data_IF_804944856529
#
_entry.id   IF_804944856529
#
_cell.length_a   1.000
_cell.length_b   1.000
_cell.length_c   1.000
_cell.angle_alpha   90.00
_cell.angle_beta   90.00
_cell.angle_gamma   90.00
#
_symmetry.space_group_name_H-M   'P 1'
#
loop_
_entity.id
_entity.type
_entity.pdbx_description
1 polymer ?
#
# COMPACT_ATOMS: atom_id res chain seq x y z
N UNK A 1 -21.61 -20.17 -17.13
CA UNK A 1 -21.50 -19.10 -18.48
C UNK A 1 -20.36 -17.79 -17.92
N UNK A 2 -19.75 -17.10 -18.96
CA UNK A 2 -18.47 -16.38 -19.10
C UNK A 2 -19.25 -15.50 -18.24
N UNK A 3 -17.97 -14.29 -17.60
CA UNK A 3 -18.68 -13.02 -17.07
C UNK A 3 -19.03 -11.82 -18.12
N UNK A 4 -20.06 -11.40 -17.94
CA UNK A 4 -20.75 -10.41 -18.67
C UNK A 4 -20.10 -9.19 -18.15
N UNK A 5 -20.33 -8.06 -19.61
CA UNK A 5 -19.52 -6.55 -19.40
C UNK A 5 -20.56 -5.95 -18.36
N UNK A 6 -21.60 -6.20 -18.00
CA UNK A 6 -22.33 -5.50 -16.74
C UNK A 6 -22.26 -5.80 -15.56
N UNK A 7 -21.41 -7.21 -15.39
CA UNK A 7 -20.91 -7.95 -13.88
C UNK A 7 -19.86 -6.79 -13.88
N UNK A 8 -18.77 -7.17 -14.33
CA UNK A 8 -17.73 -6.16 -14.39
C UNK A 8 -17.59 -4.91 -14.43
N UNK A 9 -18.43 -4.06 -14.97
CA UNK A 9 -18.96 -2.95 -14.74
C UNK A 9 -19.24 -2.21 -13.50
N UNK A 10 -20.38 -3.08 -13.02
CA UNK A 10 -20.56 -3.59 -11.50
C UNK A 10 -19.87 -3.31 -10.73
N UNK A 11 -18.90 -4.45 -10.78
CA UNK A 11 -17.70 -4.76 -9.76
C UNK A 11 -17.01 -3.26 -10.12
N UNK A 12 -16.53 -2.83 -10.84
CA UNK A 12 -15.40 -1.42 -11.51
C UNK A 12 -15.79 -0.33 -10.70
N UNK A 13 -16.95 -0.18 -10.09
CA UNK A 13 -17.22 0.95 -9.10
C UNK A 13 -16.47 1.16 -8.08
N UNK A 14 -16.03 2.29 -7.93
CA UNK A 14 -15.55 2.95 -6.34
C UNK A 14 -16.30 2.79 -5.54
N UNK A 15 -16.36 2.33 -4.17
CA UNK A 15 -16.99 2.34 -3.14
C UNK A 15 -17.13 3.74 -2.97
N UNK A 16 -18.36 4.08 -2.01
CA UNK A 16 -18.19 5.56 -0.99
C UNK A 16 -17.22 5.24 -0.24
N UNK A 17 -16.15 6.56 -0.38
CA UNK A 17 -15.03 7.11 0.76
C UNK A 17 -15.46 7.90 1.78
N UNK A 18 -16.62 8.09 2.14
CA UNK A 18 -17.19 9.04 3.18
C UNK A 18 -16.99 8.33 4.53
N UNK A 19 -17.05 7.11 4.85
CA UNK A 19 -17.25 6.57 5.97
C UNK A 19 -15.58 6.71 6.31
N UNK A 20 -14.88 6.17 5.42
CA UNK A 20 -13.59 6.00 5.42
C UNK A 20 -12.81 7.54 5.38
N UNK A 21 -13.35 8.76 4.81
CA UNK A 21 -12.57 9.64 5.13
C UNK A 21 -12.86 10.05 6.78
N UNK A 22 -14.23 10.06 7.23
CA UNK A 22 -15.01 10.26 8.52
C UNK A 22 -13.71 9.76 9.39
N UNK A 23 -13.52 8.66 9.32
CA UNK A 23 -12.55 7.53 9.91
C UNK A 23 -10.86 7.94 10.02
N UNK A 24 -10.82 8.78 8.85
CA UNK A 24 -9.32 9.03 8.87
C UNK A 24 -8.94 10.52 9.50
N UNK A 25 -10.26 11.27 9.06
CA UNK A 25 -10.25 12.42 9.97
C UNK A 25 -10.25 12.23 11.33
N UNK A 26 -11.30 11.48 11.77
CA UNK A 26 -11.38 11.20 13.36
C UNK A 26 -10.05 11.00 13.95
N UNK A 27 -9.66 10.01 13.64
CA UNK A 27 -7.94 9.64 13.49
C UNK A 27 -6.72 10.15 13.97
N UNK A 28 -7.03 10.98 12.96
CA UNK A 28 -5.93 12.04 11.66
C UNK A 28 -5.57 13.04 13.43
N UNK A 29 -6.99 13.74 13.67
CA UNK A 29 -7.25 14.78 14.23
C UNK A 29 -5.98 14.18 16.44
N UNK A 30 -6.84 13.38 16.75
CA UNK A 30 -6.20 12.75 17.82
C UNK A 30 -4.57 11.98 17.75
N UNK A 31 -4.11 11.92 16.36
CA UNK A 31 -2.90 11.74 16.54
C UNK A 31 -1.95 12.85 16.75
N UNK A 32 -2.54 13.92 16.07
CA UNK A 32 -1.85 15.45 16.24
C UNK A 32 -2.13 15.88 17.33
N UNK A 33 -3.25 15.23 18.60
CA UNK A 33 -3.04 15.62 19.49
C UNK A 33 -2.43 15.19 20.82
N UNK A 34 -1.41 14.15 20.54
CA UNK A 34 -0.50 13.51 21.33
C UNK A 34 0.70 14.37 21.65
N UNK A 35 0.88 14.01 22.53
CA UNK A 35 1.87 15.08 23.23
C UNK A 35 3.49 14.59 22.64
N UNK A 36 3.49 13.63 22.56
CA UNK A 36 4.87 12.86 21.72
C UNK A 36 4.82 13.73 20.25
N UNK A 37 3.59 14.42 19.85
CA UNK A 37 3.46 14.44 18.33
C UNK A 37 3.84 15.90 18.50
N UNK A 38 2.89 16.68 19.54
CA UNK A 38 2.89 17.91 19.49
C UNK A 38 4.37 18.31 20.28
N UNK A 39 5.60 17.94 20.72
CA UNK A 39 6.74 18.07 21.21
C UNK A 39 7.63 18.28 19.58
N UNK A 40 7.12 17.26 18.68
CA UNK A 40 8.03 17.19 17.35
C UNK A 40 6.97 17.31 16.27
N UNK A 41 6.05 18.46 16.06
CA UNK A 41 4.84 18.55 15.25
C UNK A 41 5.89 18.79 14.49
N UNK A 42 6.69 19.45 14.10
CA UNK A 42 7.53 19.75 12.13
C UNK A 42 7.90 18.67 11.63
N UNK A 43 8.51 17.13 12.37
CA UNK A 43 8.52 16.46 11.85
C UNK A 43 7.86 15.24 11.78
N UNK A 44 6.40 15.57 11.67
CA UNK A 44 5.24 14.59 11.65
C UNK A 44 4.27 14.37 10.71
N UNK A 45 4.07 13.71 9.91
CA UNK A 45 3.11 13.51 8.66
C UNK A 45 1.90 12.62 9.15
N UNK A 46 0.56 12.41 8.30
CA UNK A 46 -0.23 11.82 8.71
C UNK A 46 -0.98 11.40 7.17
N UNK A 47 -0.69 10.47 6.40
CA UNK A 47 -1.32 10.50 5.08
C UNK A 47 -1.91 8.75 5.41
N UNK A 48 -3.08 8.73 4.40
CA UNK A 48 -3.51 7.47 3.63
C UNK A 48 -2.90 6.56 3.28
N UNK A 49 -2.99 5.86 3.23
CA UNK A 49 -2.31 4.07 2.33
C UNK A 49 -3.45 3.30 1.38
N UNK A 50 -2.80 1.95 1.12
CA UNK A 50 -3.42 1.41 0.78
C UNK A 50 -4.98 1.76 -0.43
N UNK A 51 -5.93 0.81 -0.19
CA UNK A 51 -6.69 0.76 -1.14
C UNK A 51 -7.74 2.32 -1.33
N UNK A 52 -8.00 2.52 0.05
CA UNK A 52 -8.25 4.11 -0.66
C UNK A 52 -8.00 5.25 -0.56
N UNK A 53 -6.39 5.40 -0.53
CA UNK A 53 -5.51 6.30 -1.07
C UNK A 53 -5.76 5.58 -2.72
N UNK A 54 -5.36 4.63 -3.15
CA UNK A 54 -4.98 4.87 -4.36
C UNK A 54 -6.43 4.33 -5.18
N UNK A 55 -7.79 4.75 -4.89
CA UNK A 55 -9.07 4.60 -5.39
C UNK A 55 -9.36 3.04 -6.27
N UNK A 56 -8.66 2.25 -5.53
CA UNK A 56 -9.02 0.83 -5.80
C UNK A 56 -9.74 0.02 -4.42
N UNK A 57 -10.52 0.68 -3.73
CA UNK A 57 -11.36 -0.03 -2.85
C UNK A 57 -12.27 -0.75 -3.25
N UNK A 58 -13.05 -1.45 -2.64
CA UNK A 58 -14.17 -2.71 -3.21
C UNK A 58 -15.15 -3.01 -1.88
N UNK A 59 -16.53 -2.88 -1.77
CA UNK A 59 -17.04 -3.58 -0.89
C UNK A 59 -16.77 -4.26 0.44
N UNK A 60 -15.83 -4.96 0.22
CA UNK A 60 -14.97 -6.02 1.24
C UNK A 60 -13.92 -5.30 1.98
N UNK A 61 -13.28 -4.40 1.73
CA UNK A 61 -12.18 -3.96 1.89
C UNK A 61 -12.64 -2.40 2.71
N UNK A 62 -12.85 -2.51 4.10
CA UNK A 62 -12.86 -1.58 4.88
C UNK A 62 -12.24 -1.55 5.82
N UNK A 63 -10.93 -1.52 5.64
CA UNK A 63 -9.65 -1.30 6.43
C UNK A 63 -9.19 0.18 5.80
N UNK A 64 -9.07 0.98 6.60
CA UNK A 64 -8.71 2.18 6.59
C UNK A 64 -7.29 2.74 7.17
N UNK A 65 -6.09 2.73 6.26
CA UNK A 65 -4.59 2.48 6.39
C UNK A 65 -4.11 3.93 6.70
N UNK A 66 -3.99 4.25 8.02
CA UNK A 66 -3.09 5.39 8.50
C UNK A 66 -1.93 5.52 8.32
N UNK A 67 -0.41 5.96 7.72
CA UNK A 67 0.69 5.94 7.89
C UNK A 67 1.04 7.58 8.98
N UNK A 68 1.28 7.27 10.01
CA UNK A 68 1.95 8.50 10.81
C UNK A 68 3.31 8.19 10.80
N UNK A 69 3.87 9.13 9.79
CA UNK A 69 5.21 9.42 9.38
C UNK A 69 6.28 10.45 10.44
N UNK A 70 7.08 9.60 11.05
CA UNK A 70 8.23 10.78 12.01
C UNK A 70 9.22 10.79 11.68
N UNK A 71 9.77 11.94 10.74
CA UNK A 71 10.98 12.06 9.93
C UNK A 71 12.38 13.08 10.55
N UNK A 72 12.44 12.92 11.91
CA UNK A 72 13.49 13.41 12.76
C UNK A 72 14.70 12.36 13.26
N UNK A 73 13.72 11.08 12.64
CA UNK A 73 14.78 9.91 12.61
C UNK A 73 14.35 9.38 11.16
N UNK A 74 15.19 9.03 10.25
CA UNK A 74 15.31 8.08 8.97
C UNK A 74 15.95 6.92 9.46
N UNK A 75 15.46 5.93 8.46
CA UNK A 75 16.29 4.73 7.91
C UNK A 75 16.98 5.12 6.57
N UNK A 76 17.97 4.78 6.00
CA UNK A 76 17.99 5.10 4.81
C UNK A 76 18.86 3.59 3.99
N UNK A 77 19.01 3.83 2.79
CA UNK A 77 19.98 2.81 1.33
C UNK A 77 20.92 4.01 0.41
N UNK A 78 21.86 3.60 0.81
CA UNK A 78 22.74 4.43 0.07
C UNK A 78 23.65 3.83 -1.10
N UNK A 79 23.10 2.80 -1.05
CA UNK A 79 23.99 1.62 -2.16
C UNK A 79 24.47 2.37 -4.08
N UNK A 80 23.40 3.38 -4.10
CA UNK A 80 23.56 4.01 -5.77
C UNK A 80 24.70 5.35 -5.11
N UNK A 81 25.15 5.77 -3.83
CA UNK A 81 25.92 7.05 -3.64
C UNK A 81 27.44 6.12 -3.64
N UNK A 82 28.32 7.62 -4.19
CA UNK A 82 29.60 7.25 -4.40
C UNK A 82 30.53 7.44 -3.12
N UNK A 83 31.41 6.88 -2.76
CA UNK A 83 32.18 6.96 -1.27
C UNK A 83 32.67 8.09 -0.92
N UNK A 84 32.36 8.99 -1.84
CA UNK A 84 32.61 10.21 -1.50
C UNK A 84 31.20 10.89 -0.37
N UNK A 85 30.45 10.88 -1.59
CA UNK A 85 29.32 11.15 -0.86
C UNK A 85 28.35 10.11 0.36
N UNK A 86 29.35 9.09 0.23
CA UNK A 86 28.65 8.37 2.10
C UNK A 86 29.31 8.69 3.11
N UNK A 87 30.40 9.21 2.57
CA UNK A 87 31.37 9.79 3.83
C UNK A 87 31.07 11.32 4.26
N UNK A 88 30.66 12.00 3.38
CA UNK A 88 30.36 13.37 3.01
C UNK A 88 28.67 13.51 3.93
N UNK A 89 27.82 12.46 3.53
CA UNK A 89 26.70 11.87 4.65
C UNK A 89 26.60 11.67 5.97
N UNK A 90 27.14 10.65 6.14
CA UNK A 90 28.08 9.83 7.52
C UNK A 90 28.48 11.25 8.84
N UNK A 91 29.43 12.12 8.06
CA UNK A 91 30.04 13.07 8.55
C UNK A 91 28.50 14.36 8.96
N UNK A 92 27.46 14.18 8.24
CA UNK A 92 26.59 15.29 8.98
C UNK A 92 25.81 14.59 9.71
N UNK A 93 25.27 13.60 9.61
CA UNK A 93 24.24 13.02 10.01
C UNK A 93 24.80 12.00 11.42
N UNK A 94 24.15 12.33 12.58
CA UNK A 94 24.96 11.58 13.59
C UNK A 94 23.47 10.33 13.85
N UNK A 95 24.31 9.04 14.42
CA UNK A 95 23.23 8.27 14.46
C UNK A 95 22.21 8.63 15.46
N UNK A 96 21.00 8.11 15.25
CA UNK A 96 19.63 8.09 16.16
C UNK A 96 19.66 7.44 17.57
N UNK A 97 19.63 7.37 19.00
CA UNK A 97 19.63 6.70 19.81
C UNK A 97 18.10 6.23 20.52
N UNK A 98 16.94 6.68 19.33
CA UNK A 98 15.65 6.30 19.41
C UNK A 98 15.16 5.26 18.54
N UNK A 99 14.69 4.53 19.57
CA UNK A 99 13.78 2.99 18.28
C UNK A 99 12.62 3.12 17.92
N UNK A 100 12.16 2.31 16.72
CA UNK A 100 11.22 2.18 16.63
C UNK A 100 10.33 1.51 17.54
N UNK A 101 10.64 0.36 18.26
CA UNK A 101 10.01 0.08 19.31
C UNK A 101 9.49 1.30 19.99
N UNK A 102 10.77 1.88 20.77
CA UNK A 102 10.30 2.94 21.89
C UNK A 102 9.23 4.03 21.52
N UNK A 103 9.35 4.91 19.57
CA UNK A 103 8.08 5.23 19.05
C UNK A 103 6.94 4.62 19.04
N UNK A 104 6.99 3.97 18.32
CA UNK A 104 5.86 2.62 18.44
C UNK A 104 4.52 2.20 20.08
N UNK A 105 5.52 1.92 21.04
CA UNK A 105 5.09 1.72 22.31
C UNK A 105 4.17 3.49 22.88
N UNK A 106 5.29 4.33 22.65
CA UNK A 106 5.04 5.78 23.11
C UNK A 106 3.64 6.36 22.33
N UNK A 107 3.18 6.24 20.61
CA UNK A 107 2.55 6.50 20.48
C UNK A 107 0.96 5.52 20.75
N UNK A 108 1.48 4.45 21.07
CA UNK A 108 0.11 3.63 21.10
C UNK A 108 -0.34 3.78 22.83
N UNK A 109 0.45 4.00 23.52
CA UNK A 109 0.31 4.33 25.02
C UNK A 109 -0.70 5.56 25.27
N UNK A 110 -0.32 6.49 24.61
CA UNK A 110 -0.88 7.54 24.43
C UNK A 110 -2.02 7.94 23.57
N UNK A 111 -2.33 7.20 22.30
CA UNK A 111 -3.44 6.94 21.78
C UNK A 111 -4.32 6.30 22.29
N UNK A 112 -3.68 5.28 23.42
CA UNK A 112 -5.15 4.67 23.91
C UNK A 112 -5.59 4.96 25.21
N UNK A 113 -4.62 6.31 25.70
CA UNK A 113 -5.21 7.28 26.96
C UNK A 113 -5.96 8.25 26.56
N UNK A 114 -5.86 8.47 25.70
CA UNK A 114 -6.46 9.77 24.84
C UNK A 114 -7.84 9.51 24.18
N UNK A 115 -8.11 7.79 24.11
CA UNK A 115 -9.51 7.17 23.51
C UNK A 115 -9.99 6.41 24.37
N UNK A 116 -9.37 5.99 25.45
CA UNK A 116 -9.77 5.23 26.31
C UNK A 116 -11.47 4.87 26.46
N UNK A 117 -11.89 6.16 26.34
CA UNK A 117 -13.46 6.43 27.27
C UNK A 117 -14.31 7.10 25.95
N UNK A 118 -13.44 7.25 24.40
CA UNK A 118 -14.48 8.02 23.58
C UNK A 118 -15.69 6.87 23.38
N UNK A 119 -16.72 7.75 22.61
CA UNK A 119 -17.87 6.60 22.55
C UNK A 119 -18.18 5.62 21.31
N UNK A 120 -17.01 7.00 20.04
CA UNK A 120 -16.55 6.07 18.93
C UNK A 120 -15.76 5.32 18.53
N UNK A 121 -15.28 5.05 19.64
CA UNK A 121 -13.66 3.89 20.06
C UNK A 121 -14.44 2.29 21.05
N UNK A 122 -14.52 1.09 19.97
CA UNK A 122 -14.83 -0.15 20.59
C UNK A 122 -13.21 -0.69 21.12
N UNK A 123 -12.32 -0.32 20.04
CA UNK A 123 -11.17 -0.95 21.06
C UNK A 123 -9.81 -0.73 20.54
N UNK A 124 -8.94 -0.68 20.85
CA UNK A 124 -7.30 -0.30 20.77
C UNK A 124 -6.55 -1.57 20.70
N UNK A 125 -5.74 -2.35 19.64
CA UNK A 125 -5.03 -3.66 20.04
C UNK A 125 -3.48 -2.87 19.32
N UNK A 126 -2.55 -3.66 19.95
CA UNK A 126 -1.16 -3.80 19.21
C UNK A 126 -0.88 -4.70 18.27
N UNK A 127 -0.64 -4.47 17.37
CA UNK A 127 -0.35 -5.26 16.13
C UNK A 127 1.39 -5.64 15.76
N UNK A 128 1.31 -6.44 14.88
CA UNK A 128 2.96 -6.66 15.13
C UNK A 128 3.74 -5.34 13.67
N UNK A 129 2.63 -4.69 13.19
CA UNK A 129 2.99 -4.10 12.03
C UNK A 129 2.10 -2.47 11.94
N UNK A 130 0.80 -2.63 13.23
CA UNK A 130 0.11 -1.45 13.34
C UNK A 130 -0.30 -0.89 14.62
N UNK A 131 -0.46 0.09 14.77
CA UNK A 131 -1.81 -0.16 15.96
C UNK A 131 -3.35 0.14 15.08
N UNK A 132 -4.42 -0.69 15.67
CA UNK A 132 -5.43 -1.39 14.97
C UNK A 132 -6.61 -1.04 16.00
N UNK A 133 -7.58 0.34 15.89
CA UNK A 133 -8.26 0.48 15.98
C UNK A 133 -9.89 0.23 15.67
N UNK A 134 -10.70 -0.10 16.32
CA UNK A 134 -12.15 -0.66 16.25
C UNK A 134 -13.12 0.64 16.21
N UNK A 135 -13.85 1.20 15.60
CA UNK A 135 -14.86 1.81 15.78
C UNK A 135 -15.76 1.57 15.80
N UNK A 136 -17.20 2.15 16.02
CA UNK A 136 -18.43 1.86 16.60
C UNK A 136 -19.16 2.75 15.47
N UNK A 137 -20.51 2.70 14.80
CA UNK A 137 -21.67 2.83 14.39
C UNK A 137 -21.16 4.71 13.64
N UNK A 138 -20.91 3.39 12.23
CA UNK A 138 -20.50 2.83 11.91
C UNK A 138 -19.20 1.89 12.23
N UNK A 139 -18.98 0.68 12.44
CA UNK A 139 -17.79 -0.38 12.57
C UNK A 139 -16.70 -0.34 11.26
N UNK A 140 -15.82 0.16 11.70
CA UNK A 140 -14.69 0.53 10.86
C UNK A 140 -13.42 0.10 11.39
N UNK A 141 -12.33 -0.69 10.89
CA UNK A 141 -11.03 -0.84 11.47
C UNK A 141 -10.37 0.49 10.80
N UNK A 142 -9.40 0.83 11.49
CA UNK A 142 -8.39 1.98 11.28
C UNK A 142 -7.13 1.07 11.57
N UNK A 143 -6.24 0.92 10.45
CA UNK A 143 -4.72 0.71 11.01
C UNK A 143 -3.79 2.16 10.93
N UNK A 144 -3.30 2.73 12.08
CA UNK A 144 -2.36 3.40 12.02
C UNK A 144 -0.95 2.74 12.16
N UNK A 145 -0.53 3.10 11.08
CA UNK A 145 1.05 2.24 10.89
C UNK A 145 2.09 3.11 11.38
N UNK A 146 2.88 3.49 12.76
CA UNK A 146 3.80 4.48 12.99
C UNK A 146 4.69 3.80 12.20
N UNK A 147 5.46 5.10 11.45
CA UNK A 147 6.79 4.96 10.69
C UNK A 147 7.84 5.56 10.93
N UNK A 148 9.31 5.11 10.53
CA UNK A 148 9.98 6.30 10.08
C UNK A 148 10.17 7.38 8.76
N UNK A 149 10.84 7.94 8.57
CA UNK A 149 11.08 8.57 6.71
C UNK A 149 12.00 7.70 6.70
N UNK A 150 11.77 6.93 5.32
CA UNK A 150 13.35 6.08 4.36
C UNK A 150 13.65 6.98 3.61
N UNK A 151 14.70 7.25 3.24
CA UNK A 151 15.16 7.69 2.25
C UNK A 151 16.13 6.61 1.56
N UNK A 152 15.93 6.44 -0.03
CA UNK A 152 16.50 6.05 -0.80
C UNK A 152 17.19 6.97 -1.62
N UNK A 153 18.64 7.31 -1.20
CA UNK A 153 19.55 7.97 -1.86
C UNK A 153 19.55 7.60 -3.47
N UNK A 154 19.46 8.99 -4.56
CA UNK A 154 20.07 8.89 -5.76
C UNK A 154 21.68 9.80 -5.82
N UNK A 155 21.51 11.05 -4.73
CA UNK A 155 22.36 11.72 -4.79
C UNK A 155 22.78 12.31 -3.28
N UNK A 156 24.01 13.11 -3.21
CA UNK A 156 24.16 13.43 -1.73
C UNK A 156 24.80 14.49 -2.16
N UNK A 157 24.58 16.14 -1.54
CA UNK A 157 25.54 17.31 -1.20
C UNK A 157 25.14 17.72 -0.06
N UNK A 158 26.79 18.71 0.38
CA UNK A 158 26.85 19.12 1.55
C UNK A 158 26.00 20.41 1.57
N UNK A 159 25.87 20.98 0.64
CA UNK A 159 25.30 22.26 -0.09
C UNK A 159 23.91 22.32 0.58
N UNK A 160 23.13 21.32 0.30
CA UNK A 160 21.73 21.24 0.66
C UNK A 160 21.36 19.20 1.30
N UNK A 161 21.85 18.93 2.40
CA UNK A 161 21.92 17.88 2.45
C UNK A 161 20.20 17.05 2.74
N UNK A 162 19.42 18.31 3.10
CA UNK A 162 18.00 17.73 3.21
C UNK A 162 17.31 17.56 2.19
N UNK A 163 17.52 18.37 1.09
CA UNK A 163 16.90 18.20 -0.35
C UNK A 163 16.23 16.96 -0.38
N UNK A 164 14.65 17.16 -0.50
CA UNK A 164 13.96 15.98 -1.32
C UNK A 164 14.66 15.45 -2.39
N UNK A 165 15.08 16.40 -3.72
CA UNK A 165 15.77 15.71 -4.77
C UNK A 165 16.93 14.77 -4.60
N UNK A 166 17.04 14.48 -3.45
CA UNK A 166 18.52 13.53 -3.20
C UNK A 166 18.17 12.29 -2.72
N UNK A 167 17.03 12.21 -2.53
CA UNK A 167 16.15 10.43 -2.35
C UNK A 167 14.41 10.51 -2.90
N UNK A 168 14.49 9.36 -3.17
CA UNK A 168 13.36 8.51 -3.16
C UNK A 168 12.63 8.60 -1.67
N UNK A 169 11.55 8.98 -1.17
CA UNK A 169 11.28 8.94 -0.12
C UNK A 169 10.08 7.77 0.37
N UNK A 170 10.41 6.78 1.46
CA UNK A 170 9.69 5.64 1.62
C UNK A 170 9.29 6.07 3.21
N UNK A 171 8.48 5.25 3.55
CA UNK A 171 8.61 4.83 5.03
C UNK A 171 9.60 3.52 5.05
N UNK A 172 9.35 3.42 6.56
CA UNK A 172 10.35 2.33 7.47
C UNK A 172 10.03 1.93 8.90
N UNK A 173 9.45 0.87 8.97
CA UNK A 173 9.05 0.44 10.30
C UNK A 173 9.45 -1.03 10.93
N UNK A 174 9.09 -1.59 11.77
CA UNK A 174 9.92 -2.90 12.27
C UNK A 174 8.28 -4.23 12.54
N UNK A 175 8.50 -5.13 12.14
CA UNK A 175 7.74 -6.33 12.37
C UNK A 175 7.91 -6.65 14.03
N UNK A 176 7.28 -6.03 15.18
CA UNK A 176 7.85 -6.58 16.41
C UNK A 176 7.58 -7.55 16.81
N UNK A 177 7.31 -8.80 15.90
CA UNK A 177 6.65 -10.32 16.52
C UNK A 177 8.45 -10.56 15.80
N UNK A 178 9.46 -10.12 14.82
CA UNK A 178 10.43 -10.63 14.56
C UNK A 178 11.93 -9.93 14.27
N UNK A 179 11.13 -8.62 14.51
CA UNK A 179 12.50 -7.27 14.14
C UNK A 179 12.54 -7.27 12.96
N UNK A 180 11.85 -7.90 12.03
CA UNK A 180 12.37 -7.76 10.36
C UNK A 180 12.14 -6.04 9.79
N UNK A 181 13.00 -5.38 9.78
CA UNK A 181 12.54 -4.24 8.73
C UNK A 181 11.61 -4.27 8.00
N UNK A 182 10.99 -3.98 7.39
CA UNK A 182 9.83 -2.97 6.43
C UNK A 182 9.71 -1.99 5.96
N UNK A 183 9.98 -1.97 4.46
CA UNK A 183 10.28 -0.70 4.13
C UNK A 183 9.47 -0.56 2.37
N UNK A 184 8.86 0.53 2.82
CA UNK A 184 7.88 0.90 1.38
C UNK A 184 7.56 2.22 0.88
N UNK A 185 6.77 2.19 -0.47
CA UNK A 185 7.32 3.84 -1.07
C UNK A 185 5.71 4.03 -1.30
N UNK A 186 4.94 4.54 -0.27
CA UNK A 186 3.27 4.06 -0.65
C UNK A 186 2.99 5.21 -1.36
N UNK A 187 3.67 6.80 -1.37
CA UNK A 187 3.46 7.98 -2.30
C UNK A 187 4.38 7.88 -3.67
N UNK A 188 5.32 7.15 -3.94
CA UNK A 188 5.09 6.71 -4.96
C UNK A 188 4.40 5.54 -5.73
N UNK A 189 4.05 4.54 -5.18
CA UNK A 189 2.89 3.85 -5.55
C UNK A 189 1.56 4.96 -5.66
N UNK A 190 1.20 5.71 -4.69
CA UNK A 190 0.24 6.29 -5.59
C UNK A 190 -0.06 6.85 -6.57
N UNK A 191 1.31 7.79 -6.51
CA UNK A 191 1.45 8.48 -8.19
C UNK A 191 1.51 7.74 -9.02
N UNK A 192 2.17 6.73 -9.61
CA UNK A 192 2.58 5.83 -10.32
C UNK A 192 1.19 4.97 -10.50
N UNK A 193 0.76 4.94 -9.68
CA UNK A 193 -0.82 4.53 -9.87
C UNK A 193 -2.08 5.61 -10.65
N UNK A 194 -2.02 6.60 -10.15
CA UNK A 194 -2.57 7.68 -10.65
C UNK A 194 -2.58 8.01 -12.06
N UNK A 195 -0.60 8.24 -12.14
CA UNK A 195 -0.48 8.20 -13.61
C UNK A 195 -0.55 7.28 -14.50
N UNK A 196 -0.59 5.64 -14.22
CA UNK A 196 -1.09 4.65 -15.04
C UNK A 196 -2.38 5.16 -15.68
N UNK A 197 -3.25 5.46 -14.37
CA UNK A 197 -4.68 5.79 -14.33
C UNK A 197 -5.13 6.73 -15.42
N UNK A 198 -4.48 8.10 -15.98
CA UNK A 198 -4.59 8.88 -16.37
C UNK A 198 -5.45 8.46 -18.28
N UNK A 199 -6.06 9.31 -18.34
CA UNK A 199 -7.03 9.47 -19.81
C UNK A 199 -6.26 9.22 -21.23
N UNK A 200 -4.80 9.99 -20.77
CA UNK A 200 -3.98 9.94 -22.32
C UNK A 200 -3.12 8.60 -22.19
N UNK A 201 -3.38 7.53 -20.66
CA UNK A 201 -2.66 6.37 -20.59
C UNK A 201 -3.81 5.10 -21.28
N UNK A 202 -4.84 4.81 -19.89
CA UNK A 202 -5.14 3.57 -19.56
C UNK A 202 -6.82 4.02 -19.47
N UNK A 203 -7.17 5.62 -20.15
CA UNK A 203 -8.62 5.90 -19.87
C UNK A 203 -9.51 5.94 -18.62
N UNK A 204 -8.47 5.47 -17.24
CA UNK A 204 -9.32 5.25 -16.17
C UNK A 204 -9.37 4.06 -15.72
N UNK A 205 -9.36 3.17 -16.68
CA UNK A 205 -9.70 1.53 -17.03
C UNK A 205 -8.47 0.96 -15.94
N UNK A 206 -7.63 1.30 -15.47
CA UNK A 206 -6.75 0.67 -15.24
C UNK A 206 -7.28 0.13 -13.52
N UNK A 207 -7.43 1.55 -12.73
CA UNK A 207 -8.09 1.44 -11.31
C UNK A 207 -9.21 0.51 -11.57
N UNK A 208 -9.93 0.77 -12.52
CA UNK A 208 -11.66 0.13 -12.57
C UNK A 208 -11.06 -1.52 -13.14
N UNK A 209 -9.87 -1.56 -13.40
CA UNK A 209 -9.64 -3.23 -13.03
C UNK A 209 -8.80 -4.02 -12.25
N UNK A 210 -8.08 -3.25 -11.70
CA UNK A 210 -8.01 -3.50 -10.40
C UNK A 210 -9.17 -3.34 -9.55
N UNK A 211 -10.36 -3.24 -9.29
CA UNK A 211 -11.37 -3.37 -8.66
C UNK A 211 -11.81 -4.45 -8.89
N UNK A 212 -12.34 -4.82 -10.40
CA UNK A 212 -13.20 -5.52 -10.75
C UNK A 212 -12.37 -6.66 -10.98
N UNK A 213 -11.08 -7.49 -10.48
CA UNK A 213 -9.60 -8.38 -10.25
C UNK A 213 -10.26 -8.69 -9.11
N UNK A 214 -9.86 -7.56 -8.01
CA UNK A 214 -9.83 -7.79 -6.82
C UNK A 214 -11.53 -8.29 -6.03
N UNK A 215 -12.53 -8.06 -6.91
CA UNK A 215 -14.18 -8.61 -6.30
C UNK A 215 -14.01 -10.06 -7.23
N UNK A 216 -13.25 -10.51 -8.02
CA UNK A 216 -13.09 -11.51 -8.97
C UNK A 216 -12.47 -12.37 -7.94
N UNK A 217 -11.65 -12.23 -7.41
CA UNK A 217 -10.47 -12.54 -6.47
C UNK A 217 -11.29 -13.12 -5.14
N UNK A 218 -11.89 -12.42 -4.78
CA UNK A 218 -12.95 -12.40 -3.45
C UNK A 218 -13.86 -13.32 -3.92
N UNK A 219 -14.63 -13.66 -5.05
CA UNK A 219 -15.69 -14.49 -4.90
C UNK A 219 -15.01 -15.76 -5.64
N UNK A 220 -13.50 -15.63 -5.63
CA UNK A 220 -12.69 -17.18 -5.98
C UNK A 220 -12.30 -17.87 -4.54
N UNK A 221 -12.36 -16.81 -3.09
CA UNK A 221 -12.10 -17.38 -2.23
C UNK A 221 -13.29 -17.93 -1.30
N UNK A 222 -14.28 -16.96 -1.33
CA UNK A 222 -15.83 -17.54 -1.43
C UNK A 222 -16.16 -18.90 -2.03
N UNK A 223 -15.43 -19.45 -2.93
CA UNK A 223 -16.02 -20.31 -3.74
C UNK A 223 -15.08 -21.58 -3.69
N UNK A 224 -13.60 -21.35 -2.48
CA UNK A 224 -12.97 -22.27 -2.33
C UNK A 224 -11.59 -22.15 -2.92
N UNK A 225 -11.33 -21.72 -3.97
CA UNK A 225 -10.50 -21.84 -5.20
C UNK A 225 -8.85 -21.50 -4.66
N UNK A 226 -9.04 -20.01 -3.31
CA UNK A 226 -7.80 -19.61 -3.14
C UNK A 226 -8.40 -19.12 -1.79
N UNK A 227 -7.18 -19.27 -0.54
CA UNK A 227 -7.27 -19.04 0.49
C UNK A 227 -7.23 -17.30 0.92
N UNK A 228 -8.08 -16.93 1.74
CA UNK A 228 -8.45 -15.39 2.19
C UNK A 228 -7.12 -14.59 2.14
N UNK A 229 -6.08 -14.73 2.12
CA UNK A 229 -5.13 -14.26 2.56
C UNK A 229 -3.64 -14.57 1.39
N UNK A 230 -4.24 -15.44 0.75
CA UNK A 230 -3.20 -15.91 -0.47
C UNK A 230 -2.50 -14.22 -1.30
N UNK A 231 -3.61 -13.94 -1.53
CA UNK A 231 -3.18 -12.37 -2.66
C UNK A 231 -3.56 -11.31 -1.60
N UNK A 232 -3.08 -10.53 -1.89
CA UNK A 232 -3.79 -9.24 -1.14
C UNK A 232 -4.15 -7.91 -2.55
N UNK A 233 -4.74 -7.08 -1.88
CA UNK A 233 -5.04 -5.80 -2.91
C UNK A 233 -3.41 -5.66 -3.71
N UNK A 234 -2.83 -4.88 -2.70
CA UNK A 234 -1.10 -4.68 -3.22
C UNK A 234 -0.72 -5.77 -4.64
N UNK A 235 -0.89 -6.88 -4.29
CA UNK A 235 0.06 -7.68 -5.07
C UNK A 235 -1.14 -7.77 -6.47
N UNK A 236 -2.14 -7.38 -6.24
CA UNK A 236 -2.93 -7.48 -7.71
C UNK A 236 -2.57 -6.07 -8.41
N UNK A 237 -2.79 -4.74 -7.79
CA UNK A 237 -1.97 -3.59 -8.20
C UNK A 237 -0.61 -3.62 -8.73
N UNK A 238 -0.05 -4.06 -8.10
CA UNK A 238 1.41 -4.69 -8.38
C UNK A 238 1.47 -5.08 -9.91
N UNK A 239 0.43 -6.56 -10.28
CA UNK A 239 0.31 -7.43 -10.76
C UNK A 239 -0.20 -6.83 -12.46
N UNK A 240 -0.96 -5.85 -12.04
CA UNK A 240 -1.97 -5.06 -13.37
C UNK A 240 -1.02 -4.00 -13.69
N UNK A 241 -0.04 -2.97 -12.61
CA UNK A 241 0.49 -2.09 -12.70
C UNK A 241 1.90 -3.05 -14.15
N UNK A 242 2.07 -3.65 -14.53
CA UNK A 242 3.04 -4.30 -15.44
C UNK A 242 2.19 -4.72 -16.68
N UNK A 243 0.81 -4.97 -16.79
CA UNK A 243 0.38 -4.42 -18.31
C UNK A 243 0.22 -3.63 -19.17
N UNK A 244 1.08 -3.62 -20.50
CA UNK A 244 0.38 -2.52 -21.38
C UNK A 244 -0.15 -2.14 -21.22
N UNK A 245 -0.68 -0.65 -21.43
CA UNK A 245 -1.23 0.35 -21.06
C UNK A 245 -2.16 0.14 -22.63
N UNK A 246 -2.11 -0.21 -23.66
CA UNK A 246 -2.91 -0.50 -24.52
C UNK A 246 -4.40 -1.88 -24.44
N UNK A 247 -3.82 -2.61 -23.59
CA UNK A 247 -4.72 -3.75 -23.01
C UNK A 247 -5.66 -2.96 -22.21
N UNK A 248 -5.81 -2.34 -21.54
CA UNK A 248 -6.67 -1.16 -21.52
C UNK A 248 -8.00 -0.40 -22.47
N UNK A 249 -8.87 -0.84 -22.71
CA UNK A 249 -10.35 -1.18 -23.73
C UNK A 249 -11.29 -0.30 -23.08
N UNK A 250 -12.22 0.20 -23.90
CA UNK A 250 -13.43 0.58 -23.40
C UNK A 250 -14.32 -0.15 -22.66
N UNK A 251 -14.46 -1.20 -23.37
CA UNK A 251 -14.90 -2.58 -22.51
C UNK A 251 -14.27 -3.13 -21.53
N UNK A 252 -15.03 -3.38 -20.47
CA UNK A 252 -13.88 -3.89 -19.46
C UNK A 252 -14.03 -5.78 -20.10
N UNK A 253 -14.80 -6.12 -20.50
CA UNK A 253 -14.80 -7.31 -21.47
C UNK A 253 -13.45 -7.81 -21.57
N UNK A 254 -13.52 -6.78 -23.07
CA UNK A 254 -12.43 -6.66 -24.16
C UNK A 254 -11.03 -6.64 -23.24
N UNK A 255 -10.65 -5.90 -22.01
CA UNK A 255 -9.66 -5.04 -21.42
C UNK A 255 -9.44 -6.51 -20.41
N UNK A 256 -10.21 -6.91 -19.41
CA UNK A 256 -10.16 -8.68 -18.90
C UNK A 256 -9.83 -9.69 -19.80
N UNK A 257 -9.83 -9.44 -21.10
CA UNK A 257 -8.92 -10.91 -21.83
C UNK A 257 -8.16 -10.75 -22.18
N UNK A 258 -7.85 -9.27 -22.68
CA UNK A 258 -6.00 -9.04 -23.06
C UNK A 258 -4.99 -8.99 -21.81
N UNK A 259 -5.91 -8.41 -20.61
CA UNK A 259 -5.29 -8.48 -19.57
C UNK A 259 -4.67 -9.73 -19.20
N UNK A 260 -5.53 -11.06 -19.35
CA UNK A 260 -5.53 -12.49 -18.82
C UNK A 260 -4.52 -12.91 -20.04
N UNK A 261 -4.59 -12.66 -21.38
CA UNK A 261 -3.67 -13.14 -22.46
C UNK A 261 -2.65 -13.05 -22.11
N UNK A 262 -2.22 -11.51 -21.74
CA UNK A 262 -0.74 -10.59 -21.44
C UNK A 262 -0.36 -11.22 -20.58
N UNK A 263 -1.33 -11.39 -18.85
CA UNK A 263 -0.54 -12.33 -17.65
C UNK A 263 -0.10 -14.00 -17.76
N UNK A 264 -0.99 -14.39 -19.08
CA UNK A 264 -0.15 -15.88 -19.36
C UNK A 264 0.77 -15.60 -20.36
N UNK A 265 0.97 -14.50 -21.36
CA UNK A 265 2.19 -15.08 -22.41
C UNK A 265 3.64 -14.32 -21.78
N UNK A 266 3.34 -13.41 -20.67
CA UNK A 266 4.30 -12.70 -20.74
C UNK A 266 5.68 -13.28 -19.53
N UNK A 267 6.62 -12.77 -19.84
CA UNK A 267 7.86 -13.34 -18.29
C UNK A 267 7.40 -12.49 -17.27
N UNK A 268 7.19 -12.73 -16.66
CA UNK A 268 6.17 -12.31 -15.51
C UNK A 268 7.35 -11.84 -13.93
N UNK A 269 8.64 -12.55 -14.50
CA UNK A 269 9.52 -12.74 -13.57
C UNK A 269 10.45 -11.52 -13.55
N UNK A 270 10.06 -10.84 -14.29
CA UNK A 270 11.07 -9.29 -14.71
C UNK A 270 9.91 -8.39 -14.11
N UNK A 271 8.60 -8.45 -13.98
CA UNK A 271 7.66 -7.33 -13.49
C UNK A 271 7.45 -6.62 -12.11
N UNK A 272 7.84 -5.38 -11.58
CA UNK A 272 8.52 -4.13 -11.22
C UNK A 272 7.25 -4.35 -9.65
N UNK A 273 7.27 -3.75 -8.98
CA UNK A 273 6.49 -3.00 -7.95
C UNK A 273 5.89 -1.43 -9.02
N UNK A 274 4.31 -1.28 -8.19
CA UNK A 274 3.69 0.12 -8.99
C UNK A 274 4.77 1.27 -8.41
N UNK A 275 5.73 1.67 -7.28
CA UNK A 275 6.43 2.36 -6.91
C UNK A 275 7.64 2.08 -7.70
N UNK A 276 8.03 1.07 -8.13
CA UNK A 276 8.95 1.12 -9.19
C UNK A 276 10.50 0.98 -8.78
N UNK A 277 10.45 0.83 -7.24
CA UNK A 277 11.94 0.37 -6.28
C UNK A 277 12.42 -0.61 -6.13
N UNK A 278 11.65 -1.61 -6.46
CA UNK A 278 11.80 -3.50 -6.47
C UNK A 278 11.17 -3.80 -7.46
N UNK A 279 11.92 -5.52 -7.33
CA UNK A 279 10.95 -6.33 -8.23
C UNK A 279 9.76 -6.90 -7.60
N UNK A 280 8.88 -7.44 -8.14
CA UNK A 280 7.59 -7.67 -7.60
C UNK A 280 7.87 -9.21 -7.50
N UNK A 281 9.01 -10.02 -7.89
CA UNK A 281 8.99 -11.59 -7.31
C UNK A 281 10.61 -11.76 -7.07
N UNK A 282 11.07 -12.83 -6.51
CA UNK A 282 12.11 -13.11 -5.86
C UNK A 282 11.81 -13.83 -4.36
N UNK A 283 13.22 -13.56 -3.80
CA UNK A 283 13.24 -14.58 -2.47
C UNK A 283 12.92 -13.66 -0.97
N UNK A 284 13.22 -12.30 -1.47
CA UNK A 284 12.83 -11.59 0.22
C UNK A 284 11.64 -11.64 0.50
N UNK A 285 11.25 -11.50 2.20
CA UNK A 285 10.09 -11.04 2.28
C UNK A 285 8.96 -10.50 2.11
N UNK A 286 9.22 -9.43 1.65
CA UNK A 286 8.74 -8.11 0.95
C UNK A 286 8.28 -8.57 -0.72
N UNK A 287 8.86 -9.97 -1.21
CA UNK A 287 8.42 -9.91 -2.84
C UNK A 287 7.31 -11.20 -2.52
N UNK A 288 6.90 -11.58 -3.96
CA UNK A 288 5.88 -12.55 -4.11
C UNK A 288 6.33 -14.11 -4.57
N UNK A 289 5.64 -15.20 -4.48
CA UNK A 289 5.98 -16.47 -4.89
C UNK A 289 5.74 -16.06 -6.47
N UNK A 290 6.29 -16.71 -7.26
CA UNK A 290 6.07 -16.03 -8.76
C UNK A 290 4.75 -17.40 -9.33
N UNK A 291 5.60 -18.88 -9.05
CA UNK A 291 4.45 -20.03 -8.59
C UNK A 291 3.20 -19.83 -8.49
N UNK A 292 2.93 -19.00 -7.34
CA UNK A 292 1.44 -18.57 -6.58
C UNK A 292 0.56 -17.88 -7.86
N UNK A 293 1.01 -16.75 -8.09
CA UNK A 293 1.43 -16.03 -9.18
C UNK A 293 0.59 -16.40 -10.21
N UNK A 294 1.23 -17.88 -10.81
CA UNK A 294 1.11 -18.46 -11.96
C UNK A 294 -0.09 -19.54 -11.80
N UNK A 295 -0.70 -19.45 -10.56
CA UNK A 295 -1.82 -20.47 -10.25
C UNK A 295 -3.08 -19.29 -10.50
N UNK A 296 -2.94 -17.81 -9.65
CA UNK A 296 -3.76 -17.48 -9.84
C UNK A 296 -4.16 -16.27 -11.15
N UNK A 297 -3.35 -16.24 -11.99
CA UNK A 297 -3.68 -16.14 -13.35
C UNK A 297 -4.28 -17.57 -14.37
N UNK A 298 -3.68 -18.56 -13.56
CA UNK A 298 -4.42 -20.06 -14.40
C UNK A 298 -6.50 -19.19 -14.06
N UNK A 299 -6.84 -19.03 -12.85
CA UNK A 299 -7.69 -19.06 -12.17
C UNK A 299 -8.58 -17.80 -13.07
N UNK A 300 -8.00 -16.38 -13.11
CA UNK A 300 -8.40 -15.53 -14.11
C UNK A 300 -8.55 -15.81 -15.23
N UNK A 301 -7.79 -16.77 -16.13
CA UNK A 301 -8.29 -17.70 -17.91
C UNK A 301 -8.87 -18.49 -17.55
N UNK A 302 -9.64 -19.55 -16.47
CA UNK A 302 -10.86 -20.26 -16.17
C UNK A 302 -11.79 -19.12 -16.24
N UNK A 303 -11.87 -18.49 -15.57
CA UNK A 303 -13.22 -17.31 -15.34
C UNK A 303 -13.64 -16.67 -16.38
N UNK A 304 -12.65 -16.31 -17.18
CA UNK A 304 -12.34 -15.40 -18.71
C UNK A 304 -13.49 -16.41 -19.61
N UNK A 305 -12.96 -17.30 -19.37
CA UNK A 305 -13.22 -18.68 -20.40
C UNK A 305 -14.69 -19.66 -20.10
N UNK A 306 -15.28 -18.84 -19.08
CA UNK A 306 -16.42 -19.39 -18.56
C UNK A 306 -16.16 -20.80 -18.07
N UNK A 307 -15.15 -21.27 -17.48
CA UNK A 307 -14.84 -22.74 -17.28
C UNK A 307 -15.22 -22.40 -15.80
N UNK A 308 -14.79 -21.12 -14.61
CA UNK A 308 -15.37 -21.20 -13.26
C UNK A 308 -16.66 -19.97 -13.28
N UNK A 309 -18.16 -20.40 -12.92
CA UNK A 309 -18.89 -19.41 -12.96
C UNK A 309 -18.58 -18.48 -11.72
N UNK A 310 -18.87 -17.38 -11.72
CA UNK A 310 -18.45 -16.76 -10.65
C UNK A 310 -19.58 -15.37 -10.32
#
# INVERSE_FOLDING_TARGET
MAISEEKLLEWSVQESTDLSSNAYNFIKSHLFELPFVIQHHNYFQAFLQGSYANATNIKRDSDVDIVLQYSEVFRYDDSSLSEISKRERNGYYSKASFTFKAYKDTIYKQLKEALKNHSRVQEIQYKAKSLKIILKNPSIEVDVVPCFLYKKYVSFSLKNPDSPSHYIEGISFDNTDNDSQIVNFPKEHIKNGEEKNRKERTNGNFKMTVRYIKKIKSLLVDRGYIKEKQFGSYFIENLLYNVPDTCFKNSCLETFSNVVHVLLTADISKYICQHEQWRLFGQASTQWNIDSAKEFIALLDKVNKGNINL
#
